data_IF_979144752168
#
_entry.id   IF_979144752168
#
_cell.length_a   1.000
_cell.length_b   1.000
_cell.length_c   1.000
_cell.angle_alpha   90.00
_cell.angle_beta   90.00
_cell.angle_gamma   90.00
#
_symmetry.space_group_name_H-M   'P 1'
#
loop_
_entity.id
_entity.type
_entity.pdbx_description
1 polymer ?
#
# COMPACT_ATOMS: atom_id res chain seq x y z
N UNK A 1 23.14 -0.23 36.95
CA UNK A 1 22.16 -0.60 37.13
C UNK A 1 21.17 -1.38 36.04
N UNK A 2 21.47 -0.73 34.71
CA UNK A 2 21.34 -1.14 33.45
C UNK A 2 21.67 -2.63 33.20
N UNK A 3 23.81 -2.54 33.58
CA UNK A 3 24.56 -3.04 32.77
C UNK A 3 24.24 -4.84 33.89
N UNK A 4 23.64 -5.02 34.71
CA UNK A 4 23.21 -6.03 35.27
C UNK A 4 21.66 -6.54 34.97
N UNK A 5 21.41 -5.94 34.30
CA UNK A 5 20.09 -6.61 33.43
C UNK A 5 19.80 -7.67 32.41
N UNK A 6 19.31 -8.47 32.00
CA UNK A 6 19.24 -9.58 31.27
C UNK A 6 19.49 -9.35 29.80
N UNK A 7 19.99 -9.35 28.63
CA UNK A 7 19.72 -8.48 27.30
C UNK A 7 18.56 -8.75 26.88
N UNK A 8 17.46 -9.48 27.44
CA UNK A 8 16.11 -9.72 27.23
C UNK A 8 15.51 -9.06 27.70
N UNK A 9 15.59 -8.24 28.73
CA UNK A 9 15.03 -7.46 29.45
C UNK A 9 15.60 -5.67 29.10
N UNK A 10 16.73 -5.64 28.60
CA UNK A 10 16.60 -4.28 27.83
C UNK A 10 16.42 -4.45 27.34
N UNK A 11 16.14 -5.39 25.77
CA UNK A 11 15.47 -5.53 24.29
C UNK A 11 13.88 -5.35 24.56
N UNK A 12 13.40 -5.37 25.60
CA UNK A 12 12.09 -4.99 25.79
C UNK A 12 11.68 -3.44 26.54
N UNK A 13 12.75 -2.99 27.09
CA UNK A 13 12.73 -1.84 27.28
C UNK A 13 13.11 -1.34 26.36
N UNK A 14 14.36 -0.97 25.44
CA UNK A 14 14.02 -0.58 24.18
C UNK A 14 12.80 -0.33 23.38
N UNK A 15 12.14 -1.94 22.97
CA UNK A 15 10.76 -1.80 22.42
C UNK A 15 10.26 -0.79 22.86
N UNK A 16 9.96 -0.27 23.81
CA UNK A 16 9.52 1.00 24.69
C UNK A 16 9.73 2.51 24.54
N UNK A 17 10.55 2.37 23.81
CA UNK A 17 11.51 4.11 23.96
C UNK A 17 11.46 4.35 22.65
N UNK A 18 10.94 5.77 21.91
CA UNK A 18 10.82 6.59 20.96
C UNK A 18 12.03 6.37 20.48
N UNK A 19 12.26 6.72 18.54
CA UNK A 19 13.35 6.74 18.31
C UNK A 19 14.63 7.78 18.81
N UNK A 20 14.32 8.63 19.30
CA UNK A 20 15.16 9.89 20.01
C UNK A 20 15.64 8.99 21.14
N UNK A 21 15.11 9.24 21.85
CA UNK A 21 15.06 8.37 23.42
C UNK A 21 16.68 6.80 23.12
N UNK A 22 16.23 6.57 22.04
CA UNK A 22 17.15 5.20 21.88
C UNK A 22 18.17 5.41 20.84
N UNK A 23 18.14 6.42 20.37
CA UNK A 23 19.45 7.29 19.88
C UNK A 23 20.22 7.98 20.97
N UNK A 24 19.84 8.72 21.79
CA UNK A 24 20.64 9.10 22.92
C UNK A 24 21.54 8.10 24.15
N UNK A 25 20.52 6.84 23.95
CA UNK A 25 20.80 5.73 24.72
C UNK A 25 21.98 4.91 24.38
N UNK A 26 21.86 4.61 22.92
CA UNK A 26 22.77 4.23 22.04
C UNK A 26 24.28 4.72 22.15
N UNK A 27 24.48 6.16 22.73
CA UNK A 27 25.49 7.35 22.67
C UNK A 27 26.06 7.03 24.15
N UNK A 28 25.39 6.21 25.19
CA UNK A 28 25.71 6.25 26.78
C UNK A 28 26.71 5.32 26.92
N UNK A 29 27.07 4.14 25.82
CA UNK A 29 27.77 2.91 26.28
C UNK A 29 28.07 1.84 24.92
N UNK A 30 29.28 1.31 24.58
CA UNK A 30 29.71 0.64 23.54
C UNK A 30 28.19 -0.38 23.00
N UNK A 31 27.97 -1.07 24.84
CA UNK A 31 27.42 -2.71 24.86
C UNK A 31 25.69 -2.25 25.11
N UNK A 32 25.50 -0.92 25.03
CA UNK A 32 24.11 -0.22 24.93
C UNK A 32 23.78 0.04 23.46
N UNK A 33 25.13 0.30 22.46
CA UNK A 33 24.96 0.82 21.57
C UNK A 33 24.76 -0.53 20.63
N UNK A 34 25.27 -1.56 21.14
CA UNK A 34 25.53 -2.85 20.58
C UNK A 34 23.71 -3.01 20.44
N UNK A 35 23.34 -3.28 21.64
CA UNK A 35 22.06 -4.10 21.82
C UNK A 35 20.88 -2.69 20.93
N UNK A 36 20.80 -1.55 21.43
CA UNK A 36 20.20 -0.33 20.86
C UNK A 36 20.03 -0.50 18.81
N UNK A 37 21.16 -0.83 18.84
CA UNK A 37 21.39 -1.06 17.16
C UNK A 37 20.55 -1.61 16.33
N UNK A 38 20.05 -2.91 16.89
CA UNK A 38 19.30 -3.59 16.75
C UNK A 38 17.76 -3.22 16.07
N UNK A 39 17.55 -2.29 17.21
CA UNK A 39 16.17 -1.71 17.38
C UNK A 39 15.90 -0.08 16.36
N UNK A 40 17.17 0.69 16.57
CA UNK A 40 17.19 1.29 15.95
C UNK A 40 17.11 1.22 14.29
N UNK A 41 17.61 0.16 13.88
CA UNK A 41 17.74 -0.85 12.42
C UNK A 41 16.40 -1.21 12.04
N UNK A 42 15.16 -1.67 13.06
CA UNK A 42 14.02 -2.22 13.33
C UNK A 42 13.23 -2.01 11.97
N UNK A 43 13.22 -0.62 12.05
CA UNK A 43 12.15 0.42 10.61
C UNK A 43 12.90 1.34 9.91
N UNK A 44 12.92 1.24 8.98
CA UNK A 44 13.84 2.18 7.90
C UNK A 44 11.94 2.51 6.87
N UNK A 45 12.78 4.12 7.09
CA UNK A 45 12.20 4.77 6.20
C UNK A 45 12.74 5.43 5.36
N UNK A 46 12.30 5.34 3.79
CA UNK A 46 12.99 5.95 2.85
C UNK A 46 12.12 7.10 2.40
N UNK A 47 12.84 8.12 2.38
CA UNK A 47 12.48 9.00 1.67
C UNK A 47 13.25 10.09 0.80
N UNK A 48 12.22 10.95 -0.19
CA UNK A 48 13.01 11.50 -1.00
C UNK A 48 13.94 12.76 -0.89
N UNK A 49 15.39 12.66 -1.88
CA UNK A 49 16.30 13.98 -1.39
C UNK A 49 16.70 14.35 -2.77
N UNK A 50 16.21 15.58 -3.29
CA UNK A 50 15.35 16.40 -2.23
C UNK A 50 14.20 15.95 -2.34
N UNK A 51 13.61 17.12 -1.47
CA UNK A 51 11.92 16.30 -0.98
C UNK A 51 11.15 16.75 -1.94
N UNK A 52 11.29 17.78 -2.67
CA UNK A 52 10.70 18.45 -3.76
C UNK A 52 10.82 17.44 -5.26
N UNK A 53 11.53 16.44 -5.07
CA UNK A 53 11.81 15.36 -6.47
C UNK A 53 11.61 13.77 -5.60
N UNK A 54 10.07 13.19 -5.50
CA UNK A 54 9.77 12.27 -5.12
C UNK A 54 10.44 11.35 -5.85
N UNK A 55 11.02 10.64 -7.16
CA UNK A 55 11.23 10.17 -7.91
C UNK A 55 13.07 9.84 -7.19
N UNK A 56 13.44 10.58 -6.60
CA UNK A 56 15.01 10.72 -6.42
C UNK A 56 15.03 10.29 -4.60
N UNK A 57 15.33 8.62 -4.87
CA UNK A 57 15.68 8.01 -3.71
C UNK A 57 17.09 7.30 -3.41
N UNK A 58 17.45 6.82 -2.83
CA UNK A 58 18.86 6.39 -2.70
C UNK A 58 18.23 5.11 -2.99
N UNK A 59 18.47 4.33 -4.42
CA UNK A 59 18.47 2.71 -4.50
C UNK A 59 19.87 1.95 -3.79
N UNK A 60 21.06 2.76 -3.25
CA UNK A 60 21.60 1.67 -2.31
C UNK A 60 21.35 1.80 -0.97
N UNK A 61 20.38 2.61 -0.42
CA UNK A 61 19.66 2.73 0.89
C UNK A 61 21.12 2.61 2.08
N UNK A 62 20.99 2.13 3.26
CA UNK A 62 21.51 2.00 4.14
C UNK A 62 22.90 0.62 3.84
N UNK A 63 23.88 0.42 4.91
CA UNK A 63 24.87 -0.79 4.89
C UNK A 63 24.20 -1.90 4.86
N UNK A 64 24.55 -3.01 4.02
CA UNK A 64 24.19 -4.13 4.30
C UNK A 64 23.40 -4.93 6.16
N UNK A 65 24.50 -4.90 6.87
CA UNK A 65 24.61 -4.86 8.18
C UNK A 65 23.84 -4.17 9.10
N UNK A 66 23.30 -3.09 8.65
CA UNK A 66 21.91 -2.10 8.70
C UNK A 66 20.31 -2.73 8.27
N UNK A 67 20.60 -3.22 7.36
CA UNK A 67 19.31 -3.77 6.81
C UNK A 67 19.04 -5.22 7.62
N UNK A 68 19.60 -6.26 7.97
CA UNK A 68 19.91 -7.70 7.86
C UNK A 68 18.80 -7.36 9.62
N UNK A 69 18.21 -6.20 10.09
CA UNK A 69 17.75 -5.73 11.80
C UNK A 69 16.70 -5.71 10.89
N UNK A 70 16.31 -4.57 9.73
CA UNK A 70 14.84 -3.99 9.17
C UNK A 70 14.37 -4.95 9.07
N UNK A 71 12.61 -4.81 9.66
CA UNK A 71 11.80 -5.52 9.65
C UNK A 71 10.27 -4.97 8.97
N UNK A 72 10.68 -3.58 9.14
CA UNK A 72 9.49 -2.38 8.24
C UNK A 72 10.21 -1.72 7.17
N UNK A 73 9.51 -1.72 6.15
CA UNK A 73 10.01 -0.69 5.42
C UNK A 73 9.44 0.19 4.96
N UNK A 74 9.40 1.60 5.30
CA UNK A 74 8.32 2.67 4.69
C UNK A 74 8.85 3.44 3.87
N UNK A 75 8.26 3.86 2.48
CA UNK A 75 8.56 4.61 1.65
C UNK A 75 7.58 5.69 2.20
N UNK A 76 7.93 6.59 2.56
CA UNK A 76 7.11 8.22 2.42
C UNK A 76 7.85 9.68 1.80
N UNK A 77 6.92 10.17 1.41
CA UNK A 77 7.35 11.33 0.12
C UNK A 77 7.51 12.65 1.40
N UNK A 78 7.04 12.57 2.89
CA UNK A 78 7.14 13.99 3.77
C UNK A 78 6.00 14.25 3.77
N UNK A 79 5.65 15.39 4.66
CA UNK A 79 4.61 16.36 4.94
C UNK A 79 3.98 17.24 3.79
N UNK A 80 5.12 17.40 3.08
CA UNK A 80 5.34 18.52 2.20
C UNK A 80 4.79 18.38 0.51
N UNK A 81 4.45 16.84 0.84
CA UNK A 81 4.14 16.10 -0.82
C UNK A 81 2.35 16.30 -0.89
N UNK A 82 2.92 16.82 -2.13
CA UNK A 82 1.31 17.02 -2.55
C UNK A 82 0.47 15.85 -3.01
N UNK A 83 -0.77 15.64 -1.83
CA UNK A 83 -1.63 14.39 -1.62
C UNK A 83 -2.24 14.32 -3.04
N UNK A 84 -2.69 15.59 -3.82
CA UNK A 84 -3.12 15.44 -4.85
C UNK A 84 -2.58 15.20 -6.44
N UNK A 85 -1.38 14.73 -6.18
CA UNK A 85 -0.72 14.45 -7.66
C UNK A 85 0.29 13.23 -7.24
N UNK A 86 -0.03 12.42 -8.04
CA UNK A 86 1.04 11.32 -8.34
C UNK A 86 2.24 12.27 -9.30
N UNK A 87 3.65 11.50 -9.29
CA UNK A 87 4.05 11.94 -9.69
C UNK A 87 4.54 12.01 -11.45
N UNK A 88 3.49 10.59 -12.05
CA UNK A 88 3.10 10.82 -13.27
C UNK A 88 2.25 12.39 -13.75
N UNK A 89 1.56 13.41 -12.90
CA UNK A 89 0.98 14.26 -13.22
C UNK A 89 2.36 15.24 -13.17
N UNK A 90 3.52 15.07 -12.51
CA UNK A 90 4.23 15.68 -12.81
C UNK A 90 5.18 15.23 -14.32
N UNK A 91 5.04 14.06 -14.31
CA UNK A 91 5.84 13.59 -15.88
C UNK A 91 4.91 14.24 -17.10
N UNK A 92 5.47 15.84 -16.92
CA UNK A 92 5.20 16.74 -18.30
C UNK A 92 6.04 15.97 -19.37
N UNK A 93 6.63 14.71 -19.53
CA UNK A 93 7.40 14.69 -20.61
C UNK A 93 6.04 14.26 -22.18
N UNK A 94 5.65 15.14 -22.24
CA UNK A 94 5.34 16.02 -23.92
C UNK A 94 6.64 17.14 -24.21
N UNK A 95 7.12 17.56 -23.23
CA UNK A 95 7.94 18.42 -23.60
C UNK A 95 9.11 17.93 -24.01
N UNK A 96 9.59 18.61 -25.56
CA UNK A 96 11.00 17.99 -26.15
C UNK A 96 11.83 19.16 -25.22
N UNK A 97 12.80 19.07 -24.77
CA UNK A 97 13.76 20.00 -24.29
C UNK A 97 14.89 19.57 -24.57
N UNK A 98 15.84 20.06 -25.29
CA UNK A 98 17.31 19.32 -26.00
C UNK A 98 18.41 19.62 -24.38
N UNK A 99 18.22 18.43 -24.04
CA UNK A 99 19.57 18.32 -23.10
C UNK A 99 20.78 17.97 -22.78
N UNK A 100 21.26 18.13 -24.29
CA UNK A 100 22.72 17.91 -24.66
C UNK A 100 23.31 19.11 -23.82
N UNK A 101 22.86 20.23 -22.75
CA UNK A 101 23.82 21.25 -22.42
C UNK A 101 24.43 20.83 -20.71
N UNK A 102 23.49 19.64 -20.23
CA UNK A 102 23.76 19.58 -19.11
C UNK A 102 24.22 18.71 -18.46
N UNK A 103 25.65 18.43 -18.08
CA UNK A 103 26.87 17.57 -17.96
C UNK A 103 26.31 16.49 -17.20
N UNK A 104 26.55 15.16 -17.97
CA UNK A 104 25.89 14.21 -17.36
C UNK A 104 26.95 13.71 -16.26
N UNK A 105 26.66 13.57 -15.04
CA UNK A 105 27.71 12.97 -14.16
C UNK A 105 27.42 11.37 -14.32
N UNK A 106 27.80 10.49 -14.80
CA UNK A 106 28.31 9.12 -15.57
C UNK A 106 28.21 8.43 -14.04
N UNK A 107 27.20 7.93 -14.00
CA UNK A 107 27.33 6.34 -13.57
C UNK A 107 26.02 5.04 -13.55
N UNK A 108 25.99 4.07 -14.14
CA UNK A 108 25.31 3.16 -14.28
C UNK A 108 23.71 2.87 -15.25
N UNK A 109 23.63 3.13 -16.05
CA UNK A 109 24.01 2.47 -17.17
C UNK A 109 22.57 1.25 -17.27
N UNK A 110 21.78 1.69 -18.89
CA UNK A 110 21.06 1.38 -18.82
C UNK A 110 20.31 -0.06 -19.93
N UNK A 111 21.17 -1.08 -20.11
CA UNK A 111 21.32 -1.96 -20.84
C UNK A 111 20.74 -3.53 -21.23
N UNK A 112 19.53 -3.48 -20.61
CA UNK A 112 18.59 -4.98 -20.26
C UNK A 112 17.23 -4.61 -20.29
N UNK A 113 16.38 -3.91 -20.92
CA UNK A 113 14.95 -3.70 -20.89
C UNK A 113 14.66 -2.87 -22.13
N UNK A 114 13.98 -3.05 -23.25
CA UNK A 114 13.60 -2.29 -24.24
C UNK A 114 12.23 -2.16 -24.13
N UNK A 115 11.29 -1.57 -22.93
CA UNK A 115 9.98 -1.51 -22.99
C UNK A 115 10.02 0.03 -22.23
N UNK A 116 10.58 0.53 -22.10
CA UNK A 116 10.43 2.54 -21.81
C UNK A 116 10.37 2.91 -23.20
N UNK A 117 9.33 3.15 -23.94
CA UNK A 117 8.72 3.67 -24.69
C UNK A 117 8.52 5.27 -25.16
N UNK A 118 9.49 6.00 -26.00
CA UNK A 118 9.23 7.22 -25.90
C UNK A 118 10.24 7.73 -27.32
N UNK A 119 10.38 7.16 -28.05
CA UNK A 119 11.00 7.46 -29.15
C UNK A 119 10.41 9.01 -29.92
N UNK A 120 11.22 9.99 -29.57
CA UNK A 120 11.05 10.96 -30.07
C UNK A 120 12.63 11.02 -30.84
N UNK A 121 12.81 11.06 -31.81
CA UNK A 121 13.97 11.92 -32.12
C UNK A 121 15.33 11.22 -31.64
N UNK A 122 15.26 10.73 -31.31
CA UNK A 122 17.10 9.30 -30.70
C UNK A 122 17.04 9.79 -29.35
N UNK A 123 16.30 10.61 -28.48
CA UNK A 123 16.92 10.83 -27.04
C UNK A 123 15.97 10.07 -26.25
N UNK A 124 16.84 9.01 -25.45
CA UNK A 124 16.18 8.79 -23.73
C UNK A 124 15.14 9.59 -23.23
N UNK A 125 14.23 9.56 -23.13
CA UNK A 125 13.03 9.96 -21.99
C UNK A 125 12.64 9.48 -20.58
N UNK A 126 13.56 9.63 -19.75
CA UNK A 126 13.56 9.15 -18.35
C UNK A 126 12.86 9.55 -17.55
N UNK A 127 11.44 8.78 -17.78
CA UNK A 127 10.07 9.05 -17.07
C UNK A 127 10.00 8.92 -15.49
N UNK A 128 10.10 9.74 -14.11
CA UNK A 128 10.43 9.75 -13.36
C UNK A 128 10.06 8.70 -12.46
N UNK A 129 8.70 8.42 -12.50
CA UNK A 129 7.93 7.41 -12.09
C UNK A 129 8.90 6.06 -12.10
N UNK A 130 9.36 5.50 -13.48
CA UNK A 130 9.90 4.39 -13.46
C UNK A 130 11.56 4.33 -12.85
N UNK A 131 11.81 5.31 -12.69
CA UNK A 131 13.43 5.86 -11.98
C UNK A 131 12.68 5.64 -10.31
N UNK A 132 12.12 5.98 -10.25
CA UNK A 132 11.38 5.74 -8.68
C UNK A 132 10.85 3.85 -8.14
N UNK A 133 10.31 3.31 -9.16
CA UNK A 133 9.94 2.57 -9.36
C UNK A 133 11.36 1.06 -9.23
N UNK A 134 12.31 1.60 -10.61
CA UNK A 134 13.80 0.69 -10.71
C UNK A 134 14.77 0.81 -9.01
N UNK A 135 14.71 2.25 -8.57
CA UNK A 135 14.96 2.47 -7.57
C UNK A 135 14.79 1.74 -6.08
N UNK A 136 13.27 1.77 -5.90
CA UNK A 136 12.60 1.00 -5.31
C UNK A 136 13.28 -0.52 -5.60
N UNK A 137 13.22 -1.14 -6.03
CA UNK A 137 13.32 -2.33 -6.59
C UNK A 137 14.97 -2.79 -6.43
N UNK A 138 15.41 -2.02 -6.78
CA UNK A 138 17.35 -2.29 -6.35
C UNK A 138 17.26 -2.03 -4.96
N UNK A 139 16.74 -1.49 -3.84
CA UNK A 139 16.54 -1.61 -2.42
C UNK A 139 15.74 -2.58 -2.17
N UNK A 140 14.32 -3.36 -2.26
CA UNK A 140 13.89 -4.64 -1.70
C UNK A 140 14.83 -5.67 -2.37
N UNK A 141 15.52 -5.43 -3.23
CA UNK A 141 16.51 -6.87 -3.83
C UNK A 141 17.39 -7.09 -2.84
N UNK A 142 17.71 -6.40 -1.73
CA UNK A 142 18.89 -6.28 -1.01
C UNK A 142 18.41 -6.83 0.62
N UNK A 143 17.31 -7.13 0.71
CA UNK A 143 16.52 -8.39 1.86
C UNK A 143 16.47 -8.93 2.09
N UNK A 144 16.73 -10.06 2.40
CA UNK A 144 17.00 -11.69 2.63
C UNK A 144 15.07 -11.76 2.30
N UNK A 145 15.03 -13.03 2.03
CA UNK A 145 13.52 -13.46 1.87
C UNK A 145 12.88 -13.55 3.18
N UNK A 146 11.60 -13.30 3.58
CA UNK A 146 10.44 -13.30 4.71
C UNK A 146 11.13 -12.71 5.64
N UNK A 147 12.20 -11.30 5.57
CA UNK A 147 12.88 -10.73 6.13
C UNK A 147 11.83 -9.71 6.47
N UNK A 148 10.83 -9.12 5.53
CA UNK A 148 10.13 -7.78 5.82
C UNK A 148 8.73 -8.64 6.76
N UNK A 149 8.25 -7.77 7.85
CA UNK A 149 7.12 -7.87 8.58
C UNK A 149 6.16 -6.87 8.35
N UNK A 150 6.44 -5.88 7.94
CA UNK A 150 5.83 -4.60 7.67
C UNK A 150 6.22 -4.05 6.30
N UNK A 151 5.40 -3.80 5.30
CA UNK A 151 5.53 -2.67 3.97
C UNK A 151 4.43 -1.07 4.08
N UNK A 152 5.04 0.10 3.63
CA UNK A 152 4.28 1.17 3.57
C UNK A 152 5.07 2.05 2.28
N UNK A 153 3.49 2.06 1.54
CA UNK A 153 3.95 3.10 0.27
C UNK A 153 3.03 4.05 0.59
N UNK A 154 4.09 5.75 1.29
CA UNK A 154 3.20 6.86 1.37
C UNK A 154 4.04 7.63 0.46
N UNK A 155 3.86 7.33 -1.16
CA UNK A 155 4.28 8.58 -1.73
C UNK A 155 3.38 9.17 -2.68
N UNK A 156 1.76 9.00 -2.26
CA UNK A 156 0.77 9.26 -2.87
C UNK A 156 1.09 9.96 -4.31
N UNK A 157 1.31 8.44 -5.05
CA UNK A 157 1.67 7.40 -5.89
C UNK A 157 0.51 6.73 -6.28
N UNK A 158 0.47 6.31 -7.71
CA UNK A 158 0.32 5.19 -8.12
C UNK A 158 1.81 4.35 -7.76
N UNK A 159 1.55 3.04 -7.47
CA UNK A 159 2.24 1.64 -6.72
C UNK A 159 2.93 1.08 -7.97
N UNK A 160 4.34 1.02 -8.13
CA UNK A 160 5.14 0.43 -9.12
C UNK A 160 4.42 -1.33 -8.73
N UNK A 161 3.86 -1.76 -10.03
CA UNK A 161 3.92 -3.11 -10.26
C UNK A 161 4.84 -4.08 -9.73
N UNK A 162 5.96 -3.80 -10.11
CA UNK A 162 7.49 -4.53 -10.14
C UNK A 162 7.85 -4.57 -8.05
N UNK A 163 6.90 -3.32 -7.75
CA UNK A 163 7.32 -3.51 -6.14
C UNK A 163 6.06 -4.48 -5.62
N UNK A 164 5.04 -4.50 -5.73
CA UNK A 164 3.86 -5.57 -5.74
C UNK A 164 4.25 -6.98 -5.45
N UNK A 165 4.41 -7.14 -6.75
CA UNK A 165 5.44 -8.33 -7.37
C UNK A 165 6.56 -8.67 -6.53
N UNK A 166 7.75 -7.85 -6.41
CA UNK A 166 8.90 -8.33 -5.61
C UNK A 166 7.85 -8.97 -4.01
N UNK A 167 7.53 -8.46 -3.53
CA UNK A 167 6.87 -8.10 -1.88
C UNK A 167 6.27 -9.19 -1.79
N UNK A 168 4.91 -9.73 -3.22
CA UNK A 168 4.25 -10.99 -3.30
C UNK A 168 4.95 -12.34 -3.11
N UNK A 169 6.42 -12.42 -3.82
CA UNK A 169 7.18 -13.21 -3.88
C UNK A 169 8.18 -13.60 -2.74
N UNK A 170 9.09 -12.31 -2.95
CA UNK A 170 9.91 -12.64 -1.79
C UNK A 170 9.27 -12.41 -0.07
N UNK A 171 7.92 -11.59 0.19
CA UNK A 171 7.88 -11.41 1.46
C UNK A 171 6.10 -11.75 1.76
N UNK A 172 6.11 -13.20 1.44
CA UNK A 172 4.75 -13.31 1.83
C UNK A 172 3.99 -13.59 3.42
N UNK A 173 5.26 -13.02 3.85
CA UNK A 173 4.49 -13.49 5.65
C UNK A 173 4.35 -11.94 5.94
N UNK A 174 4.47 -10.92 5.16
CA UNK A 174 4.18 -9.44 5.77
C UNK A 174 2.80 -9.56 6.84
N UNK A 175 2.72 -8.77 8.05
CA UNK A 175 1.85 -8.81 8.52
C UNK A 175 0.65 -7.38 8.64
N UNK A 176 1.91 -6.36 8.32
CA UNK A 176 1.41 -5.46 8.07
C UNK A 176 1.56 -4.59 6.56
N UNK A 177 0.40 -4.42 5.72
CA UNK A 177 0.50 -3.56 4.56
C UNK A 177 -0.21 -2.36 4.72
N UNK A 178 0.82 -1.42 4.41
CA UNK A 178 -0.15 0.55 4.30
C UNK A 178 0.12 0.92 3.10
N UNK A 179 -0.93 1.28 2.47
CA UNK A 179 -0.67 1.95 0.93
C UNK A 179 -1.39 2.78 0.89
N UNK A 180 -0.90 4.10 0.24
CA UNK A 180 -1.83 5.59 0.17
C UNK A 180 -1.08 5.55 -1.03
N UNK A 181 -2.31 5.44 -2.28
CA UNK A 181 -2.60 5.52 -3.90
C UNK A 181 -2.74 6.94 -4.12
N UNK A 182 -2.80 7.02 -5.57
CA UNK A 182 -3.63 8.07 -6.49
C UNK A 182 -4.37 7.37 -7.03
N UNK A 183 -5.66 7.64 -6.98
CA UNK A 183 -6.93 6.76 -7.66
C UNK A 183 -7.18 7.04 -9.06
N UNK A 184 -6.76 8.35 -9.57
CA UNK A 184 -6.98 8.71 -10.63
C UNK A 184 -5.90 9.21 -11.85
N UNK A 185 -4.72 8.21 -11.15
CA UNK A 185 -3.39 8.66 -12.09
C UNK A 185 -3.54 8.11 -13.54
N UNK A 186 -3.80 9.46 -14.26
CA UNK A 186 -4.39 9.65 -15.86
C UNK A 186 -3.48 8.51 -16.77
N UNK A 187 -2.06 8.33 -16.48
CA UNK A 187 -1.88 7.12 -17.02
C UNK A 187 -1.47 6.06 -17.09
N UNK A 188 -2.36 5.38 -15.28
CA UNK A 188 -2.46 4.44 -15.27
C UNK A 188 -3.79 3.80 -15.86
N UNK A 189 -4.99 4.97 -15.82
CA UNK A 189 -6.02 4.45 -16.61
C UNK A 189 -5.92 3.59 -17.94
N UNK A 190 -5.56 4.03 -18.31
CA UNK A 190 -5.91 3.07 -19.70
C UNK A 190 -4.78 1.57 -20.22
N UNK A 191 -3.89 1.02 -19.37
CA UNK A 191 -3.46 -0.26 -19.24
C UNK A 191 -2.86 -0.35 -18.12
N UNK A 192 -3.34 -0.58 -17.29
CA UNK A 192 -3.07 -0.65 -15.54
C UNK A 192 -2.26 -2.47 -15.35
N UNK A 193 -0.65 -1.68 -14.96
CA UNK A 193 0.04 -2.73 -15.29
C UNK A 193 0.13 -3.46 -13.85
N UNK A 194 -0.68 -3.06 -12.79
CA UNK A 194 -0.72 -3.63 -11.44
C UNK A 194 -2.53 -4.41 -11.60
N UNK A 195 -3.33 -4.28 -12.64
CA UNK A 195 -3.81 -5.15 -12.85
C UNK A 195 -4.04 -6.54 -12.69
N UNK A 196 -3.35 -7.33 -12.86
CA UNK A 196 -2.46 -8.66 -13.10
C UNK A 196 -1.79 -9.04 -11.99
N UNK A 197 -1.39 -8.43 -11.13
CA UNK A 197 -0.55 -9.16 -10.15
C UNK A 197 -1.56 -9.47 -8.98
N UNK A 198 -1.19 -10.65 -8.70
CA UNK A 198 -2.19 -11.49 -7.51
C UNK A 198 -1.39 -11.03 -6.17
N UNK A 199 -2.32 -10.86 -5.02
CA UNK A 199 -1.34 -10.33 -4.26
C UNK A 199 -2.25 -11.60 -3.06
N UNK A 200 -2.85 -12.28 -3.68
CA UNK A 200 -3.71 -13.79 -2.89
C UNK A 200 -2.16 -14.41 -2.33
N UNK A 201 -0.98 -13.84 -2.61
CA UNK A 201 0.26 -14.30 -1.69
C UNK A 201 0.54 -14.35 -0.22
N UNK A 202 -0.25 -12.90 0.02
CA UNK A 202 -0.52 -12.05 1.16
C UNK A 202 -1.03 -13.17 2.47
N UNK A 203 -0.51 -13.88 2.51
CA UNK A 203 -1.48 -15.14 3.89
C UNK A 203 -1.35 -14.88 5.26
N UNK A 204 -0.77 -13.85 5.51
CA UNK A 204 -0.31 -13.62 6.71
C UNK A 204 -0.73 -12.10 7.30
N UNK A 205 -1.25 -11.34 6.70
CA UNK A 205 -1.74 -10.23 6.89
C UNK A 205 -2.93 -9.98 8.48
N UNK A 206 -2.39 -8.93 9.13
CA UNK A 206 -3.19 -8.29 10.34
C UNK A 206 -3.07 -7.25 10.46
N UNK A 207 -2.88 -5.97 9.45
CA UNK A 207 -2.90 -5.31 9.56
C UNK A 207 -3.57 -4.52 7.82
N UNK A 208 -4.25 -4.23 6.92
CA UNK A 208 -4.29 -3.57 5.65
C UNK A 208 -4.98 -2.14 5.81
N UNK A 209 -4.48 -1.29 5.46
CA UNK A 209 -4.70 0.00 5.25
C UNK A 209 -4.39 0.36 3.84
N UNK A 210 -5.49 0.96 3.02
CA UNK A 210 -5.58 0.75 1.48
C UNK A 210 -6.22 2.10 1.37
N UNK A 211 -5.38 3.86 0.79
CA UNK A 211 -6.50 4.88 1.08
C UNK A 211 -6.17 5.25 -0.50
N UNK A 212 -7.38 6.17 -0.91
CA UNK A 212 -7.08 5.76 -2.23
C UNK A 212 -6.88 5.29 -3.16
N UNK A 213 -7.34 3.47 -3.36
CA UNK A 213 -6.85 2.84 -4.18
C UNK A 213 -7.59 3.26 -5.57
N UNK A 214 -7.30 2.81 -6.83
CA UNK A 214 -7.96 2.57 -8.21
C UNK A 214 -8.69 1.66 -8.08
N UNK A 215 -9.76 1.92 -9.06
CA UNK A 215 -11.01 0.15 -9.43
C UNK A 215 -9.99 -0.87 -9.56
N UNK A 216 -9.47 -1.11 -10.55
CA UNK A 216 -8.35 -2.35 -10.95
C UNK A 216 -8.04 -2.98 -9.83
N UNK A 217 -7.99 -2.04 -8.09
CA UNK A 217 -7.17 -2.80 -7.47
C UNK A 217 -8.33 -3.65 -6.60
N UNK A 218 -9.74 -3.50 -7.12
CA UNK A 218 -10.84 -3.83 -5.64
C UNK A 218 -11.14 -5.29 -5.96
N UNK A 219 -10.51 -6.46 -7.16
CA UNK A 219 -10.33 -7.77 -6.25
C UNK A 219 -9.41 -8.30 -5.58
N UNK A 220 -8.11 -7.29 -5.76
CA UNK A 220 -7.11 -7.64 -5.17
C UNK A 220 -7.13 -7.13 -3.82
N UNK A 221 -7.78 -6.10 -3.58
CA UNK A 221 -8.37 -5.72 -2.02
C UNK A 221 -9.17 -6.78 -1.34
N UNK A 222 -10.24 -7.10 -2.11
CA UNK A 222 -11.16 -8.44 -1.90
C UNK A 222 -10.75 -9.39 -1.48
N UNK A 223 -10.04 -9.83 -2.24
CA UNK A 223 -9.28 -11.44 -2.22
C UNK A 223 -8.32 -11.41 -1.22
N UNK A 224 -7.47 -10.08 -0.60
CA UNK A 224 -6.54 -10.23 0.31
C UNK A 224 -7.12 -10.10 1.79
N UNK A 225 -8.74 -9.56 1.80
CA UNK A 225 -9.72 -9.50 2.89
C UNK A 225 -10.09 -10.79 3.30
N UNK A 226 -10.56 -11.60 2.24
CA UNK A 226 -10.87 -13.07 2.07
C UNK A 226 -9.95 -13.77 3.13
N UNK A 227 -9.06 -13.54 2.08
CA UNK A 227 -7.89 -14.85 2.48
C UNK A 227 -7.27 -14.65 3.85
N UNK A 228 -7.49 -13.39 4.50
CA UNK A 228 -6.79 -12.75 5.75
C UNK A 228 -7.88 -12.92 6.78
N UNK A 229 -9.28 -13.17 6.37
CA UNK A 229 -10.37 -12.55 7.48
C UNK A 229 -10.19 -13.08 8.86
N UNK A 230 -9.95 -14.46 8.83
CA UNK A 230 -9.59 -14.80 10.19
C UNK A 230 -8.64 -14.20 10.96
N UNK A 231 -7.63 -13.82 10.23
CA UNK A 231 -6.68 -13.01 11.54
C UNK A 231 -6.46 -11.69 11.19
N UNK A 232 -7.15 -10.68 10.80
CA UNK A 232 -7.14 -9.52 10.37
C UNK A 232 -7.88 -9.08 11.48
N UNK A 233 -6.68 -8.04 11.98
CA UNK A 233 -6.96 -7.23 13.64
C UNK A 233 -7.03 -5.70 12.78
N UNK A 234 -6.97 -5.04 12.18
CA UNK A 234 -7.24 -4.14 11.17
C UNK A 234 -7.31 -3.97 9.96
N UNK A 235 -8.49 -3.02 9.92
CA UNK A 235 -8.67 -2.83 7.80
C UNK A 235 -9.12 -1.31 7.80
N UNK A 236 -8.42 -0.71 7.38
CA UNK A 236 -8.70 0.50 6.71
C UNK A 236 -8.73 0.77 5.26
N UNK A 237 -9.88 1.14 4.85
CA UNK A 237 -10.22 1.49 3.12
C UNK A 237 -10.86 2.76 3.17
N UNK A 238 -9.82 4.10 2.93
CA UNK A 238 -10.21 4.98 2.21
C UNK A 238 -10.51 5.36 0.64
N UNK A 239 -11.74 5.88 0.23
CA UNK A 239 -12.03 5.91 -1.04
C UNK A 239 -12.31 7.28 -1.34
N UNK A 240 -11.23 7.67 -0.87
CA UNK A 240 -10.85 9.53 -1.30
C UNK A 240 -11.05 9.79 -2.69
N UNK A 241 -11.56 10.81 -3.15
CA UNK A 241 -11.39 11.29 -4.46
C UNK A 241 -12.84 10.82 -5.69
N UNK A 242 -13.29 9.57 -5.23
CA UNK A 242 -14.58 8.68 -5.58
C UNK A 242 -15.40 9.46 -5.90
N UNK A 243 -16.04 10.77 -6.60
CA UNK A 243 -17.05 11.19 -6.62
C UNK A 243 -18.28 10.29 -7.32
N UNK A 244 -19.37 10.24 -7.27
CA UNK A 244 -20.70 9.25 -7.49
C UNK A 244 -20.49 9.63 -9.36
N UNK A 245 -20.37 10.50 -9.49
CA UNK A 245 -19.55 10.91 -11.11
C UNK A 245 -18.45 9.94 -11.83
N UNK A 246 -17.24 9.77 -10.83
CA UNK A 246 -16.49 8.99 -11.24
C UNK A 246 -16.39 7.80 -10.77
N UNK A 247 -17.41 6.90 -9.86
CA UNK A 247 -17.63 5.69 -9.52
C UNK A 247 -18.75 5.20 -10.64
N UNK A 248 -19.40 5.96 -11.88
CA UNK A 248 -20.28 5.58 -13.03
C UNK A 248 -19.04 5.38 -13.95
N UNK A 249 -18.33 5.80 -14.01
CA UNK A 249 -17.20 6.19 -15.18
C UNK A 249 -16.62 4.40 -15.06
N UNK A 250 -15.92 4.20 -13.70
CA UNK A 250 -14.91 3.00 -13.72
C UNK A 250 -15.99 2.01 -13.43
N UNK A 251 -17.27 1.79 -13.15
CA UNK A 251 -18.22 0.57 -13.21
C UNK A 251 -18.17 0.47 -14.59
N UNK A 252 -18.56 0.87 -15.77
CA UNK A 252 -18.19 0.55 -16.65
C UNK A 252 -17.36 -0.34 -17.37
N UNK A 253 -16.09 0.43 -16.47
CA UNK A 253 -14.85 -0.20 -17.37
C UNK A 253 -14.49 -2.03 -16.71
N UNK A 254 -14.87 -1.92 -15.25
CA UNK A 254 -14.38 -3.26 -14.83
C UNK A 254 -15.62 -4.35 -15.30
N UNK A 255 -16.62 -3.69 -16.10
CA UNK A 255 -17.54 -5.16 -15.97
C UNK A 255 -17.83 -5.40 -17.59
N UNK A 256 -17.27 -5.16 -18.45
CA UNK A 256 -17.29 -5.41 -20.10
C UNK A 256 -16.89 -6.90 -20.15
N UNK A 257 -16.71 -7.96 -19.78
CA UNK A 257 -16.49 -9.51 -19.63
C UNK A 257 -17.55 -10.40 -19.24
N UNK A 258 -18.54 -9.61 -18.09
CA UNK A 258 -18.98 -11.17 -17.21
C UNK A 258 -20.17 -10.07 -17.40
N UNK A 259 -21.71 -10.49 -17.91
CA UNK A 259 -23.25 -10.30 -18.00
C UNK A 259 -23.18 -8.72 -17.59
N UNK A 260 -23.41 -7.54 -18.49
CA UNK A 260 -23.90 -6.59 -18.25
C UNK A 260 -25.24 -5.90 -18.10
N UNK A 261 -26.45 -6.79 -17.92
CA UNK A 261 -27.47 -6.51 -17.22
C UNK A 261 -27.83 -6.26 -16.18
N UNK A 262 -26.89 -7.01 -15.17
CA UNK A 262 -27.03 -7.18 -13.54
C UNK A 262 -26.09 -6.12 -13.22
N UNK A 263 -24.95 -5.50 -13.09
CA UNK A 263 -24.18 -4.93 -13.25
C UNK A 263 -24.38 -2.99 -13.36
N UNK A 264 -25.12 -2.70 -14.91
CA UNK A 264 -24.91 -1.89 -14.99
C UNK A 264 -25.18 -0.38 -14.41
N UNK A 265 -25.32 -0.52 -13.09
CA UNK A 265 -25.77 0.61 -12.41
C UNK A 265 -24.93 0.92 -10.49
N UNK A 266 -24.53 -0.40 -10.66
CA UNK A 266 -24.09 -0.51 -9.07
C UNK A 266 -22.41 0.27 -8.66
N UNK A 267 -22.48 1.53 -7.79
CA UNK A 267 -21.53 2.13 -7.59
C UNK A 267 -20.03 1.09 -7.44
N UNK A 268 -18.72 1.38 -7.75
CA UNK A 268 -17.82 0.78 -8.08
C UNK A 268 -17.53 0.45 -6.04
N UNK A 269 -17.70 0.99 -5.35
CA UNK A 269 -17.58 0.99 -4.06
C UNK A 269 -18.23 0.08 -3.47
N UNK A 270 -19.79 -0.45 -3.65
CA UNK A 270 -20.71 -1.11 -3.48
C UNK A 270 -20.09 -2.75 -4.09
N UNK A 271 -19.51 -2.84 -5.19
CA UNK A 271 -18.87 -3.85 -5.93
C UNK A 271 -17.68 -4.19 -4.75
N UNK A 272 -17.15 -3.57 -4.47
CA UNK A 272 -16.00 -3.82 -3.06
C UNK A 272 -16.44 -4.53 -2.47
N UNK A 273 -17.41 -3.73 -1.60
CA UNK A 273 -18.20 -3.88 -0.48
C UNK A 273 -18.67 -5.56 -0.76
N UNK A 274 -19.55 -5.73 -1.84
CA UNK A 274 -20.28 -7.04 -1.74
C UNK A 274 -19.09 -8.16 -1.93
N UNK A 275 -18.22 -8.18 -2.66
CA UNK A 275 -16.72 -8.76 -3.20
C UNK A 275 -16.43 -9.16 -1.29
N UNK A 276 -15.90 -7.91 -0.62
CA UNK A 276 -14.79 -8.09 0.29
C UNK A 276 -15.64 -8.85 1.68
N UNK A 277 -17.23 -8.53 1.70
CA UNK A 277 -18.05 -8.73 2.83
C UNK A 277 -18.90 -10.27 2.53
N UNK A 278 -19.06 -10.58 1.10
CA UNK A 278 -19.55 -11.83 0.69
C UNK A 278 -21.00 -11.22 0.77
N UNK A 279 -21.20 -9.99 -0.01
CA UNK A 279 -22.91 -9.82 -0.24
C UNK A 279 -23.61 -10.03 -1.18
N UNK A 280 -22.81 -11.18 -2.27
CA UNK A 280 -23.19 -10.86 -3.27
C UNK A 280 -24.31 -12.11 -3.17
N UNK A 281 -25.58 -11.77 -3.95
CA UNK A 281 -27.04 -12.19 -4.50
C UNK A 281 -26.46 -13.60 -5.17
N UNK A 282 -26.58 -14.52 -4.15
CA UNK A 282 -26.95 -16.13 -4.80
C UNK A 282 -28.25 -16.03 -4.53
N UNK A 283 -29.07 -17.01 -5.51
CA UNK A 283 -30.49 -17.04 -5.24
C UNK A 283 -30.68 -18.33 -4.25
N UNK A 284 -29.75 -18.65 -3.28
CA UNK A 284 -29.84 -20.10 -2.37
C UNK A 284 -29.92 -19.28 -1.27
N UNK A 285 -30.61 -19.39 -0.42
CA UNK A 285 -30.42 -19.26 1.20
C UNK A 285 -29.58 -20.10 1.78
N UNK A 286 -28.72 -21.51 1.24
CA UNK A 286 -27.52 -21.96 1.35
C UNK A 286 -26.05 -20.67 1.28
N UNK A 287 -26.39 -19.68 0.63
CA UNK A 287 -25.62 -19.01 0.40
C UNK A 287 -25.03 -17.81 1.00
N UNK A 288 -26.27 -17.16 1.52
CA UNK A 288 -26.52 -16.06 2.40
C UNK A 288 -25.57 -16.55 4.27
N UNK A 289 -24.82 -17.77 4.12
CA UNK A 289 -24.70 -18.14 4.85
C UNK A 289 -22.58 -18.27 4.98
N UNK A 290 -22.54 -17.89 4.06
CA UNK A 290 -20.74 -17.66 3.69
C UNK A 290 -20.63 -15.77 3.88
N UNK A 291 -21.16 -15.78 5.17
CA UNK A 291 -20.65 -14.27 4.97
C UNK A 291 -19.50 -14.22 5.80
N UNK A 292 -18.80 -13.90 5.52
CA UNK A 292 -16.82 -14.02 5.45
C UNK A 292 -17.28 -12.80 7.18
N UNK A 293 -16.57 -14.05 8.56
CA UNK A 293 -16.15 -13.88 9.44
C UNK A 293 -14.75 -13.00 9.66
N UNK A 294 -14.90 -12.19 10.52
CA UNK A 294 -13.81 -11.08 11.22
C UNK A 294 -13.07 -11.25 12.93
N UNK A 295 -13.04 -12.36 13.17
CA UNK A 295 -13.15 -13.44 14.74
C UNK A 295 -12.46 -11.71 15.31
N UNK A 296 -11.04 -11.79 14.95
CA UNK A 296 -10.41 -11.01 15.24
C UNK A 296 -9.98 -9.11 14.93
N UNK A 297 -11.04 -8.83 14.40
CA UNK A 297 -10.75 -7.22 13.71
C UNK A 297 -11.55 -6.57 14.52
N UNK A 298 -10.02 -6.02 15.24
CA UNK A 298 -10.28 -4.43 16.28
C UNK A 298 -10.70 -3.29 16.05
N UNK A 299 -10.00 -2.94 14.54
CA UNK A 299 -10.47 -1.42 13.97
C UNK A 299 -10.58 -1.48 12.55
N UNK A 300 -11.42 -1.09 11.91
CA UNK A 300 -12.43 -0.85 11.23
C UNK A 300 -12.63 0.40 11.07
N UNK A 301 -11.85 0.97 9.39
CA UNK A 301 -12.54 1.79 8.97
C UNK A 301 -12.52 2.50 7.71
N UNK A 302 -13.46 2.70 7.39
CA UNK A 302 -14.45 2.15 6.06
C UNK A 302 -14.58 3.92 5.71
N UNK A 303 -14.32 4.20 4.53
CA UNK A 303 -14.88 5.38 3.83
C UNK A 303 -14.84 6.04 2.59
N UNK A 304 -16.64 5.71 2.37
CA UNK A 304 -17.18 5.72 1.13
C UNK A 304 -17.41 3.93 0.61
N UNK A 305 -17.28 3.01 1.61
CA UNK A 305 -17.09 1.81 0.98
C UNK A 305 -18.85 1.39 2.17
N UNK A 306 -19.60 1.25 1.39
CA UNK A 306 -21.25 0.97 2.49
C UNK A 306 -21.07 -0.43 2.99
N UNK A 307 -21.78 -0.47 3.94
CA UNK A 307 -21.98 -1.60 4.63
C UNK A 307 -23.43 -1.95 4.73
N UNK A 308 -24.00 -1.41 3.97
CA UNK A 308 -25.74 -2.22 3.25
C UNK A 308 -25.21 -2.08 2.04
N UNK A 309 -26.22 -2.72 1.23
CA UNK A 309 -26.20 -2.78 -0.37
C UNK A 309 -27.97 -2.49 -0.22
N UNK A 310 -27.63 -1.17 -1.02
CA UNK A 310 -29.01 -0.71 -1.15
C UNK A 310 -29.69 -1.50 -2.13
N UNK A 311 -29.52 -1.91 -2.89
CA UNK A 311 -30.13 -2.76 -4.27
C UNK A 311 -30.44 -3.92 -3.55
N UNK A 312 -30.16 -4.30 -2.75
CA UNK A 312 -30.35 -6.45 -2.00
C UNK A 312 -30.81 -6.11 -0.61
N UNK A 313 -30.95 -4.62 0.08
CA UNK A 313 -31.19 -4.23 1.40
C UNK A 313 -30.25 -5.73 2.42
N UNK A 314 -29.42 -6.38 2.23
CA UNK A 314 -28.56 -7.18 2.51
C UNK A 314 -27.26 -6.16 3.39
N UNK A 315 -27.37 -6.41 4.72
CA UNK A 315 -26.34 -5.60 5.70
C UNK A 315 -25.39 -6.76 6.41
N UNK A 316 -23.87 -6.16 6.30
CA UNK A 316 -22.91 -7.27 7.06
C UNK A 316 -23.72 -7.23 8.25
N UNK A 317 -23.78 -8.27 9.16
CA UNK A 317 -24.33 -8.41 10.52
C UNK A 317 -23.39 -8.15 11.51
N UNK A 318 -23.69 -7.38 12.07
CA UNK A 318 -22.31 -7.38 13.58
C UNK A 318 -22.34 -8.01 14.00
N UNK A 319 -22.62 -9.24 13.95
CA UNK A 319 -21.96 -10.53 14.76
C UNK A 319 -20.90 -10.80 14.24
N UNK A 320 -20.55 -10.67 12.82
CA UNK A 320 -19.29 -11.15 12.12
C UNK A 320 -17.90 -10.07 12.31
N UNK A 321 -18.53 -8.97 13.08
CA UNK A 321 -17.40 -8.12 13.67
C UNK A 321 -16.94 -8.06 14.95
N UNK A 322 -15.76 -8.27 15.24
CA UNK A 322 -16.05 -8.00 17.21
C UNK A 322 -17.00 -7.11 17.80
N UNK A 323 -17.23 -7.16 18.93
CA UNK A 323 -18.01 -6.25 19.60
C UNK A 323 -17.21 -4.90 20.21
N UNK A 324 -15.69 -4.69 20.24
CA UNK A 324 -15.34 -3.59 19.94
C UNK A 324 -14.94 -2.95 19.21
N UNK A 325 -15.00 -3.23 17.70
CA UNK A 325 -15.19 -2.48 16.56
C UNK A 325 -16.67 -2.04 16.10
N UNK A 326 -17.72 -2.80 16.89
CA UNK A 326 -18.73 -2.16 16.73
C UNK A 326 -19.13 -0.56 17.14
N UNK A 327 -18.42 -0.13 17.89
CA UNK A 327 -18.18 1.25 18.57
C UNK A 327 -18.22 2.28 17.72
N UNK A 328 -17.21 2.05 16.12
CA UNK A 328 -16.77 2.88 14.96
C UNK A 328 -17.71 2.50 14.11
N UNK A 329 -18.14 1.66 13.85
CA UNK A 329 -19.18 1.12 12.85
C UNK A 329 -20.74 2.39 12.87
N UNK A 330 -21.06 2.70 14.40
CA UNK A 330 -21.88 3.57 14.69
C UNK A 330 -21.40 4.64 14.18
N UNK A 331 -20.66 5.41 14.56
CA UNK A 331 -20.12 6.86 13.93
C UNK A 331 -20.12 6.94 12.63
N UNK A 332 -19.74 5.89 11.85
CA UNK A 332 -20.21 5.65 10.23
C UNK A 332 -21.93 6.19 9.77
N UNK A 333 -22.79 5.26 10.42
CA UNK A 333 -23.86 5.50 9.95
C UNK A 333 -24.70 6.53 10.32
N UNK A 334 -24.17 7.42 11.60
CA UNK A 334 -24.13 8.93 12.23
C UNK A 334 -24.31 9.63 11.12
N UNK A 335 -23.77 9.87 10.04
CA UNK A 335 -22.95 10.56 9.13
C UNK A 335 -23.71 10.55 8.01
N UNK A 336 -24.86 9.92 7.46
CA UNK A 336 -25.46 10.11 5.81
C UNK A 336 -26.50 11.04 6.42
N UNK A 337 -26.65 12.47 5.60
CA UNK A 337 -27.74 13.25 5.47
C UNK A 337 -28.84 12.63 4.77
N UNK A 338 -29.84 12.67 5.69
CA UNK A 338 -31.52 12.61 5.51
C UNK A 338 -31.45 12.66 3.96
#
# INVERSE_FOLDING_TARGET
>A
MLASLPPEILEKICDKLNGIDLQQLSLTAKWLHKITFRQLWRSLTIKPYPESERHCISPYGPRQHCLEYTRELRFDAGVDADPKRCIHASDWLGYMGNWTEKAPLHQYTWEARGDSFGLGGGKLVRVKFECLAQRAVILLNRFNDGQLESFSWNYTSCIPAEILEILSLKHPSIQSLSLVTDPFCSRFNRWSRTSDIDLSAFRSLRRLIWKAPMGCHFDNIASLVQTNARQLEELELELHGWSPDRESHESTVIHYENNPEVWNYIPASAVLARKMFGLETTTSEAAAAEQICFPKLRRLRLTRVPLRDENTSIQVIPSSIDSSARRLLLCVLDNLPI
#
